data_IF_799199630015
#
_entry.id   IF_799199630015
#
_cell.length_a   1.000
_cell.length_b   1.000
_cell.length_c   1.000
_cell.angle_alpha   90.00
_cell.angle_beta   90.00
_cell.angle_gamma   90.00
#
_symmetry.space_group_name_H-M   'P 1'
#
loop_
_entity.id
_entity.type
_entity.pdbx_description
1 polymer ?
#
# COMPACT_ATOMS: atom_id res chain seq x y z
N UNK A 1 56.86 -33.20 -6.57
CA UNK A 1 55.75 -34.21 -6.30
C UNK A 1 54.60 -32.96 -5.71
N UNK A 2 53.64 -32.73 -6.66
CA UNK A 2 52.48 -31.57 -6.24
C UNK A 2 51.87 -32.10 -5.62
N UNK A 3 50.85 -32.17 -4.66
CA UNK A 3 49.65 -32.53 -3.92
C UNK A 3 48.96 -31.07 -4.10
N UNK A 4 47.82 -31.21 -4.94
CA UNK A 4 46.97 -29.37 -5.17
C UNK A 4 45.70 -29.74 -3.83
N UNK A 5 45.25 -29.05 -3.33
CA UNK A 5 44.12 -28.95 -2.88
C UNK A 5 43.23 -28.31 -3.98
N UNK A 6 42.00 -29.38 -3.77
CA UNK A 6 40.73 -29.48 -4.56
C UNK A 6 39.22 -28.22 -3.21
N UNK A 7 39.10 -27.38 -4.01
CA UNK A 7 38.26 -26.73 -3.29
C UNK A 7 37.05 -27.11 -3.93
N UNK A 8 36.51 -28.01 -2.85
CA UNK A 8 34.79 -28.14 -3.05
C UNK A 8 34.27 -26.46 -2.48
N UNK A 9 33.33 -25.85 -3.36
CA UNK A 9 32.39 -24.77 -3.30
C UNK A 9 31.08 -25.87 -3.08
N UNK A 10 30.50 -25.27 -1.82
CA UNK A 10 29.42 -26.21 -1.53
C UNK A 10 28.32 -24.76 -2.58
N UNK A 11 27.23 -25.30 -3.11
CA UNK A 11 26.16 -24.45 -3.68
C UNK A 11 25.43 -23.60 -2.24
N UNK A 12 25.57 -22.66 -2.23
CA UNK A 12 23.89 -21.90 -1.68
C UNK A 12 23.07 -22.02 -1.73
N UNK A 13 22.11 -22.76 -1.47
CA UNK A 13 20.68 -22.90 -2.23
C UNK A 13 19.74 -21.42 -1.43
N UNK A 14 19.84 -20.48 -2.29
CA UNK A 14 18.50 -19.50 -2.25
C UNK A 14 17.47 -19.66 -1.76
N UNK A 15 17.26 -19.79 -0.80
CA UNK A 15 15.26 -19.99 -0.26
C UNK A 15 14.82 -18.73 -1.05
N UNK A 16 14.24 -18.04 -2.31
CA UNK A 16 13.54 -17.15 -2.60
C UNK A 16 12.43 -17.67 -1.93
N UNK A 17 11.78 -17.43 -1.00
CA UNK A 17 10.17 -17.26 -0.16
C UNK A 17 9.55 -16.92 -1.55
N UNK A 18 8.86 -15.96 -2.39
CA UNK A 18 8.63 -15.50 -2.80
C UNK A 18 7.15 -15.79 -2.05
N UNK A 19 6.88 -15.00 -1.19
CA UNK A 19 5.14 -14.99 -0.94
C UNK A 19 4.18 -15.37 -2.20
N UNK A 20 3.98 -15.90 -2.96
CA UNK A 20 3.02 -16.33 -3.97
C UNK A 20 1.85 -15.93 -3.21
N UNK A 21 0.92 -15.21 -3.50
CA UNK A 21 -0.64 -15.30 -3.89
C UNK A 21 -1.20 -16.16 -4.02
N UNK A 22 -1.78 -17.13 -3.22
CA UNK A 22 -2.68 -18.29 -4.20
C UNK A 22 -3.45 -17.80 -4.51
N UNK A 23 -3.37 -17.62 -5.92
CA UNK A 23 -4.84 -17.38 -6.93
C UNK A 23 -5.06 -18.81 -7.38
N UNK A 24 -6.32 -19.00 -6.81
CA UNK A 24 -7.09 -20.18 -7.07
C UNK A 24 -7.29 -20.36 -8.58
N UNK A 25 -6.47 -21.41 -9.27
CA UNK A 25 -7.12 -21.76 -10.74
C UNK A 25 -7.93 -21.71 -11.39
N UNK A 26 -8.66 -20.93 -12.31
CA UNK A 26 -9.67 -20.96 -13.08
C UNK A 26 -10.00 -22.80 -13.44
N UNK A 27 -10.63 -23.41 -12.38
CA UNK A 27 -11.34 -24.57 -13.07
C UNK A 27 -12.09 -24.21 -14.38
N UNK A 28 -12.13 -25.01 -15.68
CA UNK A 28 -12.69 -25.26 -17.15
C UNK A 28 -13.80 -25.40 -16.57
N UNK A 29 -15.10 -24.88 -16.70
CA UNK A 29 -16.16 -25.72 -16.44
C UNK A 29 -16.19 -26.65 -17.80
N UNK A 30 -16.78 -27.68 -17.37
CA UNK A 30 -16.40 -28.66 -18.30
C UNK A 30 -18.20 -29.07 -18.75
N UNK A 31 -18.72 -28.09 -19.91
CA UNK A 31 -19.96 -28.05 -20.10
C UNK A 31 -20.28 -29.20 -20.95
N UNK A 32 -21.35 -30.34 -20.27
CA UNK A 32 -22.21 -31.23 -20.53
C UNK A 32 -23.00 -30.18 -20.61
N UNK A 33 -23.66 -30.19 -21.87
CA UNK A 33 -24.75 -30.25 -22.71
C UNK A 33 -26.05 -31.63 -22.18
N UNK A 34 -25.98 -31.46 -21.52
CA UNK A 34 -27.59 -32.46 -21.33
C UNK A 34 -29.26 -31.36 -21.03
N UNK A 35 -29.49 -31.88 -21.61
CA UNK A 35 -31.32 -31.11 -22.02
C UNK A 35 -31.93 -31.98 -20.99
N UNK A 36 -32.42 -31.50 -19.96
CA UNK A 36 -33.68 -31.48 -18.79
C UNK A 36 -34.53 -30.80 -18.22
N UNK A 37 -35.64 -30.29 -18.79
CA UNK A 37 -36.84 -30.06 -18.28
C UNK A 37 -36.38 -28.73 -16.62
N UNK A 38 -36.93 -27.87 -16.78
CA UNK A 38 -37.77 -27.05 -15.94
C UNK A 38 -38.28 -27.70 -14.50
N UNK A 39 -37.10 -27.83 -13.42
CA UNK A 39 -37.32 -27.92 -12.33
C UNK A 39 -36.66 -26.48 -11.12
N UNK A 40 -37.44 -25.16 -10.20
CA UNK A 40 -37.19 -24.66 -9.78
C UNK A 40 -36.24 -25.21 -9.24
N UNK A 41 -35.15 -25.03 -8.87
CA UNK A 41 -33.96 -26.13 -8.19
C UNK A 41 -33.64 -24.80 -7.14
N UNK A 42 -34.45 -24.85 -6.21
CA UNK A 42 -34.61 -24.16 -4.27
C UNK A 42 -33.01 -24.93 -3.76
N UNK A 43 -32.18 -23.85 -4.04
CA UNK A 43 -30.97 -24.08 -2.88
C UNK A 43 -31.04 -24.75 -1.48
N UNK A 44 -30.53 -26.01 -1.50
CA UNK A 44 -31.16 -26.80 -0.28
C UNK A 44 -30.02 -26.42 0.60
N UNK A 45 -29.59 -25.21 0.88
CA UNK A 45 -28.28 -24.85 1.51
C UNK A 45 -29.20 -24.09 3.07
N UNK A 46 -29.43 -25.17 3.99
CA UNK A 46 -29.86 -25.10 5.05
C UNK A 46 -28.37 -24.72 5.88
N UNK A 47 -28.77 -23.86 7.47
CA UNK A 47 -28.06 -23.82 8.19
C UNK A 47 -27.39 -25.11 9.04
N UNK A 48 -28.18 -26.11 8.65
CA UNK A 48 -27.84 -27.76 9.29
C UNK A 48 -27.00 -28.27 8.09
N UNK A 49 -26.68 -27.93 6.72
CA UNK A 49 -25.85 -28.69 6.13
C UNK A 49 -23.95 -28.87 6.68
N UNK A 50 -23.65 -29.74 6.58
CA UNK A 50 -22.68 -30.29 7.17
C UNK A 50 -21.35 -29.32 7.39
N UNK A 51 -21.41 -28.08 6.14
CA UNK A 51 -20.65 -26.90 6.29
C UNK A 51 -20.63 -25.84 7.25
N UNK A 52 -22.27 -25.62 7.35
CA UNK A 52 -22.40 -24.72 8.76
C UNK A 52 -22.52 -25.13 9.93
N UNK A 53 -22.61 -26.56 10.11
CA UNK A 53 -22.08 -26.96 11.39
C UNK A 53 -20.99 -27.02 11.80
N UNK A 54 -19.93 -27.32 10.82
CA UNK A 54 -18.35 -27.12 10.84
C UNK A 54 -18.16 -25.59 11.58
N UNK A 55 -18.68 -24.48 10.78
CA UNK A 55 -18.20 -23.48 10.90
C UNK A 55 -18.66 -22.95 12.15
N UNK A 56 -20.05 -22.96 12.70
CA UNK A 56 -20.58 -22.69 14.01
C UNK A 56 -19.91 -23.40 14.89
N UNK A 57 -19.41 -24.94 15.20
CA UNK A 57 -18.47 -25.87 15.36
C UNK A 57 -17.24 -25.23 15.96
N UNK A 58 -16.40 -24.80 14.91
CA UNK A 58 -14.77 -23.55 15.07
C UNK A 58 -15.03 -22.43 15.75
N UNK A 59 -16.56 -21.65 15.45
CA UNK A 59 -16.46 -20.61 16.33
C UNK A 59 -17.11 -20.76 17.31
N UNK A 60 -17.73 -21.81 17.65
CA UNK A 60 -17.79 -22.04 19.52
C UNK A 60 -15.86 -22.61 19.90
N UNK A 61 -15.77 -23.59 19.32
CA UNK A 61 -14.51 -24.22 20.09
C UNK A 61 -13.82 -22.78 19.87
N UNK A 62 -13.41 -21.59 19.25
CA UNK A 62 -12.84 -20.50 19.79
C UNK A 62 -13.22 -19.26 20.47
N UNK A 63 -14.23 -19.65 20.66
CA UNK A 63 -14.68 -19.11 21.70
C UNK A 63 -14.25 -19.65 23.12
N UNK A 64 -14.76 -21.03 23.31
CA UNK A 64 -14.85 -21.78 24.47
C UNK A 64 -12.84 -21.51 24.59
N UNK A 65 -11.86 -21.64 23.90
CA UNK A 65 -10.76 -21.75 24.23
C UNK A 65 -10.05 -20.31 24.16
N UNK A 66 -11.32 -19.09 24.21
CA UNK A 66 -10.76 -18.11 24.11
C UNK A 66 -11.45 -17.98 25.87
N UNK A 67 -12.39 -18.15 26.69
CA UNK A 67 -12.28 -18.41 28.00
C UNK A 67 -11.61 -19.28 28.54
N UNK A 68 -10.87 -20.08 28.11
CA UNK A 68 -10.00 -20.85 28.97
C UNK A 68 -8.25 -20.48 28.60
N UNK A 69 -8.51 -19.13 28.03
CA UNK A 69 -6.88 -18.67 27.74
C UNK A 69 -6.65 -18.38 28.81
N UNK A 70 -5.58 -18.49 30.18
CA UNK A 70 -4.99 -18.00 30.76
C UNK A 70 -4.97 -16.40 30.59
N UNK A 71 -5.78 -15.54 31.75
CA UNK A 71 -5.22 -14.24 31.46
C UNK A 71 -4.29 -13.75 30.95
N UNK A 72 -3.85 -12.74 29.79
CA UNK A 72 -2.62 -12.23 29.59
C UNK A 72 -2.03 -11.42 31.24
N UNK A 73 -1.29 -12.14 31.60
CA UNK A 73 -0.79 -11.49 32.53
C UNK A 73 -0.62 -9.81 32.31
N UNK A 74 -1.08 -8.61 33.40
CA UNK A 74 -0.62 -7.37 33.32
C UNK A 74 0.74 -7.28 33.40
N UNK A 75 1.37 -7.72 32.04
CA UNK A 75 2.91 -8.01 31.76
C UNK A 75 3.23 -8.36 31.10
N UNK A 76 2.52 -8.93 29.86
CA UNK A 76 2.91 -9.39 28.85
C UNK A 76 3.40 -8.19 28.07
N UNK A 77 4.20 -7.97 27.52
CA UNK A 77 5.03 -7.13 26.51
C UNK A 77 3.94 -6.65 25.29
N UNK A 78 2.66 -5.94 25.44
CA UNK A 78 2.48 -5.73 24.82
C UNK A 78 2.61 -4.39 24.54
N UNK A 79 2.46 -4.05 23.00
CA UNK A 79 2.83 -3.01 22.62
C UNK A 79 2.40 -1.82 22.87
N UNK A 80 1.36 -1.72 23.78
CA UNK A 80 0.67 -0.57 24.81
C UNK A 80 2.24 -0.10 25.81
N UNK A 81 2.65 -0.92 26.20
CA UNK A 81 3.76 -0.39 27.00
C UNK A 81 4.79 0.27 26.68
N UNK A 82 5.39 1.11 27.11
CA UNK A 82 6.29 2.04 26.56
C UNK A 82 7.75 1.02 26.05
N UNK A 83 8.53 1.93 24.80
CA UNK A 83 9.53 0.57 24.41
C UNK A 83 10.69 0.54 25.52
N UNK A 84 10.78 1.42 26.79
CA UNK A 84 11.11 1.33 27.47
C UNK A 84 11.28 -0.32 28.51
N UNK A 85 10.11 -0.46 28.53
CA UNK A 85 9.21 -1.32 29.87
C UNK A 85 9.30 -2.46 28.86
N UNK A 86 9.49 -2.37 27.51
CA UNK A 86 9.42 -3.57 26.33
C UNK A 86 10.86 -3.86 26.57
N UNK A 87 11.77 -2.95 26.39
CA UNK A 87 13.45 -3.71 26.60
C UNK A 87 13.76 -4.30 27.98
N UNK A 88 13.25 -3.96 28.81
CA UNK A 88 13.53 -4.42 29.99
C UNK A 88 12.85 -5.90 29.88
N UNK A 89 11.75 -5.98 29.67
CA UNK A 89 11.26 -7.29 29.36
C UNK A 89 11.95 -8.28 28.14
N UNK A 90 12.60 -7.91 27.44
CA UNK A 90 13.26 -8.45 26.34
C UNK A 90 14.64 -8.87 26.56
N UNK A 91 14.96 -8.38 27.69
CA UNK A 91 16.42 -8.74 28.67
C UNK A 91 15.88 -9.30 29.88
N UNK A 92 14.67 -9.56 30.09
CA UNK A 92 14.32 -10.67 31.23
C UNK A 92 14.71 -12.51 31.28
N UNK A 93 15.46 -12.58 31.75
CA UNK A 93 15.68 -14.23 31.08
C UNK A 93 14.68 -15.68 32.10
N UNK A 94 13.90 -14.57 32.81
CA UNK A 94 12.33 -15.26 33.30
C UNK A 94 11.15 -15.37 31.78
N UNK A 95 11.39 -14.61 30.64
CA UNK A 95 10.90 -15.39 29.09
C UNK A 95 11.09 -16.63 29.04
N UNK A 96 9.49 -17.43 28.75
CA UNK A 96 9.36 -18.48 27.74
C UNK A 96 10.30 -18.57 26.79
N UNK A 97 11.11 -19.73 26.62
CA UNK A 97 11.95 -20.37 26.02
C UNK A 97 12.00 -19.59 24.14
N UNK A 98 10.84 -19.96 23.66
CA UNK A 98 10.52 -19.35 22.28
C UNK A 98 10.99 -17.99 22.24
N UNK A 99 10.59 -17.03 22.97
CA UNK A 99 10.48 -15.38 23.69
C UNK A 99 12.09 -15.40 23.61
N UNK A 100 12.85 -15.83 24.12
CA UNK A 100 14.20 -15.74 24.45
C UNK A 100 15.25 -16.37 22.97
N UNK A 101 14.69 -17.17 22.63
CA UNK A 101 15.45 -17.40 21.02
C UNK A 101 14.89 -16.09 20.17
N UNK A 102 13.47 -15.80 20.38
CA UNK A 102 13.24 -14.42 19.13
C UNK A 102 13.87 -13.51 19.56
N UNK A 103 14.11 -13.21 20.96
CA UNK A 103 14.63 -11.86 21.71
C UNK A 103 16.17 -11.91 21.02
N UNK A 104 16.87 -12.89 21.33
CA UNK A 104 18.51 -13.13 20.66
C UNK A 104 18.27 -12.57 19.07
N UNK A 105 17.53 -13.79 18.11
CA UNK A 105 17.45 -13.39 17.19
C UNK A 105 17.76 -12.16 16.42
N UNK A 106 16.63 -11.51 17.06
CA UNK A 106 15.80 -10.09 16.94
C UNK A 106 16.55 -8.67 17.07
N UNK A 107 17.29 -9.02 18.51
CA UNK A 107 18.12 -8.13 18.99
C UNK A 107 19.07 -7.11 18.47
N UNK A 108 19.55 -7.60 17.36
CA UNK A 108 20.93 -7.03 16.67
C UNK A 108 20.43 -6.21 16.01
N UNK A 109 18.78 -6.06 15.28
CA UNK A 109 18.23 -5.11 14.87
C UNK A 109 17.24 -3.67 14.48
N UNK A 110 17.76 -3.58 15.94
CA UNK A 110 16.94 -2.27 16.42
C UNK A 110 17.07 -1.05 15.54
N UNK A 111 18.53 -0.84 15.46
CA UNK A 111 19.55 0.22 14.46
C UNK A 111 18.40 0.29 13.50
N UNK A 112 18.50 -0.57 12.48
CA UNK A 112 18.06 -1.26 11.30
C UNK A 112 16.28 -0.57 10.84
N UNK A 113 15.84 -1.30 12.25
CA UNK A 113 14.10 -1.06 12.19
C UNK A 113 13.79 0.34 12.63
N UNK A 114 14.59 1.10 13.26
CA UNK A 114 14.69 2.91 13.62
C UNK A 114 14.85 3.49 12.53
N UNK A 115 15.81 3.22 11.46
CA UNK A 115 16.30 3.85 10.36
C UNK A 115 14.95 3.63 9.34
N UNK A 116 14.74 2.83 9.18
CA UNK A 116 13.35 2.08 8.19
C UNK A 116 12.24 2.81 8.84
N UNK A 117 11.64 3.03 10.12
CA UNK A 117 10.88 3.39 10.43
C UNK A 117 11.24 5.44 10.37
N UNK A 118 12.21 6.00 10.56
CA UNK A 118 12.51 6.94 9.87
C UNK A 118 12.32 7.09 8.68
N UNK A 119 12.81 6.55 8.03
CA UNK A 119 12.91 6.61 6.32
C UNK A 119 11.18 6.65 6.11
N UNK A 120 10.27 5.90 6.14
CA UNK A 120 8.70 5.51 6.45
C UNK A 120 8.04 6.97 6.53
N UNK A 121 8.76 7.53 7.89
CA UNK A 121 7.91 8.58 8.24
C UNK A 121 8.30 9.94 7.58
N UNK A 122 9.52 9.94 6.86
CA UNK A 122 9.98 10.88 6.26
C UNK A 122 9.40 10.80 4.91
N UNK A 123 8.96 9.32 4.03
CA UNK A 123 8.47 9.48 2.89
C UNK A 123 7.14 10.05 3.37
N UNK A 124 6.43 9.56 4.70
CA UNK A 124 5.04 10.29 4.46
C UNK A 124 4.50 11.55 4.65
N UNK A 125 5.71 12.01 5.15
CA UNK A 125 5.46 13.64 5.31
C UNK A 125 5.70 14.08 3.61
N UNK A 126 6.83 13.43 3.12
CA UNK A 126 6.99 14.30 1.82
C UNK A 126 5.67 13.66 0.93
N UNK A 127 4.92 12.72 0.95
CA UNK A 127 3.56 12.38 0.59
C UNK A 127 2.31 13.42 1.00
N UNK A 128 2.76 13.77 2.29
CA UNK A 128 1.63 14.91 2.43
C UNK A 128 1.58 16.32 2.59
N UNK A 129 3.23 16.95 1.95
CA UNK A 129 3.73 17.99 1.50
C UNK A 129 3.06 17.96 -0.06
N UNK A 130 3.38 17.17 -0.67
CA UNK A 130 3.22 16.90 -2.01
C UNK A 130 1.30 17.13 -2.59
N UNK A 131 0.29 16.17 -1.51
CA UNK A 131 -0.76 16.54 -1.39
C UNK A 131 -1.19 17.89 -1.19
N UNK A 132 -0.41 18.71 -0.02
CA UNK A 132 -1.39 19.91 0.26
C UNK A 132 -0.32 21.04 -1.16
N UNK A 133 0.31 20.43 -1.92
CA UNK A 133 0.95 21.47 -2.66
C UNK A 133 -0.34 21.31 -3.98
N UNK A 134 -1.17 19.82 -4.46
CA UNK A 134 -2.12 19.67 -4.99
C UNK A 134 -2.69 20.43 -5.01
N UNK A 135 -3.34 20.45 -3.36
CA UNK A 135 -4.73 21.02 -2.81
C UNK A 135 -4.89 22.47 -2.69
N UNK A 136 -3.45 23.22 -2.71
CA UNK A 136 -3.57 24.20 -2.75
C UNK A 136 -3.63 24.87 -4.28
N UNK A 137 -3.07 24.02 -4.98
CA UNK A 137 -3.36 24.34 -6.55
C UNK A 137 -4.48 24.77 -7.73
N UNK A 138 -5.08 25.82 -7.23
CA UNK A 138 -5.97 26.73 -8.01
C UNK A 138 -5.95 26.02 -9.39
N UNK A 139 -7.28 25.78 -9.98
CA UNK A 139 -7.68 25.36 -11.03
C UNK A 139 -6.96 26.69 -11.77
N UNK A 140 -6.44 26.66 -13.09
CA UNK A 140 -5.99 27.38 -13.84
C UNK A 140 -7.35 28.13 -14.46
N UNK A 141 -7.29 29.53 -14.59
CA UNK A 141 -8.77 30.07 -15.05
C UNK A 141 -8.91 29.68 -17.08
N UNK A 142 -9.62 28.80 -16.99
CA UNK A 142 -10.27 28.06 -18.35
C UNK A 142 -11.01 29.51 -18.99
N UNK A 143 -10.65 30.24 -19.87
CA UNK A 143 -10.93 30.99 -21.10
C UNK A 143 -11.82 30.56 -21.61
N UNK A 144 -13.28 30.17 -21.86
CA UNK A 144 -13.86 29.81 -22.84
C UNK A 144 -14.28 31.62 -24.10
N UNK A 145 -13.15 30.14 -24.78
CA UNK A 145 -13.70 31.52 -26.07
C UNK A 145 -15.04 30.99 -26.55
N UNK A 146 -16.21 31.93 -26.04
CA UNK A 146 -17.41 32.08 -27.28
C UNK A 146 -17.46 32.15 -28.85
N UNK A 147 -16.19 32.44 -29.55
CA UNK A 147 -15.61 32.12 -30.74
C UNK A 147 -14.44 31.55 -30.84
N UNK A 148 -14.66 30.84 -31.38
CA UNK A 148 -13.12 29.89 -31.23
C UNK A 148 -12.65 30.28 -32.63
N UNK A 149 -13.25 30.44 -33.39
CA UNK A 149 -13.56 30.96 -35.24
C UNK A 149 -12.74 32.54 -35.25
N UNK A 150 -12.93 33.14 -34.19
CA UNK A 150 -12.52 34.74 -34.67
C UNK A 150 -11.01 35.16 -34.23
N UNK A 151 -10.15 33.67 -34.06
CA UNK A 151 -8.59 33.71 -34.35
C UNK A 151 -8.37 33.27 -35.72
N UNK A 152 -9.34 32.67 -36.61
CA UNK A 152 -8.88 32.88 -38.23
C UNK A 152 -9.93 33.74 -39.00
N UNK A 153 -10.06 35.09 -38.33
CA UNK A 153 -10.94 36.30 -38.93
C UNK A 153 -10.02 37.38 -39.10
N UNK A 154 -9.07 36.81 -40.44
CA UNK A 154 -8.54 38.00 -41.51
C UNK A 154 -9.40 39.23 -41.14
N UNK A 155 -8.97 40.30 -41.14
CA UNK A 155 -9.68 41.47 -41.42
C UNK A 155 -9.55 42.24 -42.93
N UNK A 156 -11.23 41.82 -43.50
CA UNK A 156 -11.61 42.17 -44.38
C UNK A 156 -10.37 43.16 -45.56
N UNK A 157 -9.90 43.95 -44.58
CA UNK A 157 -9.38 45.24 -45.63
C UNK A 157 -7.64 44.82 -45.77
N UNK A 158 -7.59 43.62 -44.71
CA UNK A 158 -5.88 43.11 -44.58
C UNK A 158 -5.21 44.08 -43.95
N UNK A 159 -5.86 44.30 -42.64
CA UNK A 159 -5.53 45.12 -41.80
C UNK A 159 -4.31 44.37 -40.91
N UNK A 160 -2.87 44.97 -40.51
CA UNK A 160 -2.00 44.01 -39.84
C UNK A 160 -2.46 43.89 -38.11
N UNK A 161 -2.42 43.46 -37.60
CA UNK A 161 -3.32 43.05 -36.09
C UNK A 161 -2.08 44.26 -35.30
N UNK A 162 -2.72 45.28 -34.98
CA UNK A 162 -2.25 45.79 -34.05
C UNK A 162 -1.55 47.31 -34.54
N UNK A 163 -2.21 47.63 -35.75
CA UNK A 163 -1.47 48.54 -37.16
C UNK A 163 -2.69 50.01 -36.75
N UNK A 164 -3.85 49.69 -35.96
CA UNK A 164 -4.87 50.96 -35.36
C UNK A 164 -4.74 51.16 -33.90
N UNK A 165 -3.54 50.63 -33.20
CA UNK A 165 -3.25 51.06 -31.74
C UNK A 165 -3.53 53.02 -31.78
N UNK A 166 -4.50 53.26 -31.11
CA UNK A 166 -4.19 54.80 -31.03
C UNK A 166 -3.22 55.19 -29.75
N UNK A 167 -2.47 55.80 -30.37
CA UNK A 167 -1.28 56.36 -29.92
C UNK A 167 -1.55 57.86 -29.39
N UNK A 168 -2.11 58.56 -29.20
CA UNK A 168 -2.62 59.92 -28.80
C UNK A 168 -2.28 60.40 -27.19
N UNK A 169 -2.53 59.26 -26.38
CA UNK A 169 -2.39 59.71 -25.46
C UNK A 169 -0.87 58.81 -24.71
N UNK A 170 0.12 58.47 -25.94
CA UNK A 170 1.81 58.08 -26.06
C UNK A 170 2.35 59.31 -25.25
N UNK A 171 2.57 59.27 -23.70
CA UNK A 171 3.28 60.28 -22.95
C UNK A 171 5.49 59.12 -23.36
N UNK A 172 5.74 60.07 -24.29
CA UNK A 172 7.71 59.77 -24.64
C UNK A 172 8.47 60.30 -23.36
N UNK A 173 8.76 59.50 -22.58
CA UNK A 173 9.79 59.97 -22.07
C UNK A 173 11.12 59.72 -22.16
N UNK A 174 11.14 61.06 -22.78
CA UNK A 174 12.77 61.57 -23.04
C UNK A 174 13.96 61.71 -22.05
N UNK A 175 15.03 60.62 -22.44
CA UNK A 175 16.48 61.18 -21.79
C UNK A 175 17.15 62.02 -21.79
N UNK A 176 17.12 63.07 -20.95
CA UNK A 176 17.94 64.19 -20.98
C UNK A 176 19.39 63.81 -21.13
N UNK A 177 20.10 63.77 -22.46
CA UNK A 177 21.66 64.39 -22.64
C UNK A 177 21.93 65.35 -21.95
#
# INVERSE_FOLDING_TARGET
MFLRPVLRAAPLARVNAARALSSSAPRRGDHHDSHSSSSEADTTESFFSAGWVATFGLVAAGYAAYLYLPSTQVGSGSSALSNDALEAKAKDESAPWLTRVLSKELAGEDAVWTKRNDKHLELACEAADTKLIIQDAERPKVHRLTYPSAFEQASPHSIAVGSQCDLSDLVVKSESS
#
